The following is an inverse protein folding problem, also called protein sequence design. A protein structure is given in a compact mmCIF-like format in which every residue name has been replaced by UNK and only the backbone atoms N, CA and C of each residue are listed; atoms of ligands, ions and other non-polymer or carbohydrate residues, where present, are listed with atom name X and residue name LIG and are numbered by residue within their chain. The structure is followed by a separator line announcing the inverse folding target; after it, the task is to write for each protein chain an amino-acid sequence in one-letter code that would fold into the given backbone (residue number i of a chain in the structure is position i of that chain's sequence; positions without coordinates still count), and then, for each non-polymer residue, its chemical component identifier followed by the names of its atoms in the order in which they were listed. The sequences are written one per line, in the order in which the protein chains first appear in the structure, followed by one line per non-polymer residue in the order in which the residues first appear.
data_IF_067155216467
#
_entry.id   IF_067155216467
#
_cell.length_a   1.000
_cell.length_b   1.000
_cell.length_c   1.000
_cell.angle_alpha   90.00
_cell.angle_beta   90.00
_cell.angle_gamma   90.00
#
_symmetry.space_group_name_H-M   'P 1'
#
loop_
_entity.id
_entity.type
_entity.pdbx_description
1 polymer ?
#
# COMPACT_ATOMS: atom_id res chain seq x y z
N UNK A 1 15.46 -8.85 -11.97
CA UNK A 1 15.27 -7.37 -11.04
C UNK A 1 13.94 -6.27 -11.54
N UNK A 2 13.87 -6.03 -12.75
CA UNK A 2 13.02 -5.07 -13.61
C UNK A 2 11.21 -5.27 -12.86
N UNK A 3 11.18 -6.42 -13.51
CA UNK A 3 9.69 -6.94 -12.89
C UNK A 3 9.31 -6.79 -11.70
N UNK A 4 10.31 -6.41 -10.21
CA UNK A 4 10.15 -6.62 -9.29
C UNK A 4 9.47 -5.39 -9.08
N UNK A 5 10.93 -4.42 -9.31
CA UNK A 5 10.43 -2.81 -9.63
C UNK A 5 9.69 -2.27 -10.30
N UNK A 6 9.16 -2.76 -11.13
CA UNK A 6 8.11 -2.24 -12.04
C UNK A 6 6.67 -2.80 -10.67
N UNK A 7 6.40 -3.99 -10.66
CA UNK A 7 5.42 -4.13 -9.34
C UNK A 7 5.35 -3.11 -8.09
N UNK A 8 6.75 -2.95 -7.85
CA UNK A 8 7.02 -2.51 -6.65
C UNK A 8 5.98 -0.81 -7.16
N UNK A 9 6.52 -0.33 -8.19
CA UNK A 9 6.45 1.26 -8.48
C UNK A 9 4.86 1.19 -8.84
N UNK A 10 4.20 0.57 -9.44
CA UNK A 10 2.86 0.05 -9.25
C UNK A 10 1.81 0.29 -8.01
N UNK A 11 2.30 -0.48 -6.99
CA UNK A 11 2.15 -0.27 -6.21
C UNK A 11 1.82 0.88 -5.30
N UNK A 12 3.37 1.57 -5.27
CA UNK A 12 3.27 2.81 -4.52
C UNK A 12 2.43 3.83 -5.43
N UNK A 13 2.53 3.86 -6.88
CA UNK A 13 1.44 4.54 -8.07
C UNK A 13 0.18 4.77 -7.06
N UNK A 14 -0.42 3.31 -6.81
CA UNK A 14 -1.72 3.09 -6.31
C UNK A 14 -1.74 3.37 -5.12
N UNK A 15 -1.19 3.44 -4.13
CA UNK A 15 -1.18 4.16 -2.80
C UNK A 15 -1.77 5.23 -2.61
N UNK A 16 -0.37 6.23 -3.48
CA UNK A 16 -0.76 7.70 -3.77
C UNK A 16 -1.97 7.83 -4.18
N UNK A 17 -2.65 7.24 -5.29
CA UNK A 17 -3.70 7.90 -5.59
C UNK A 17 -5.21 7.28 -4.57
N UNK A 18 -4.90 6.54 -3.43
CA UNK A 18 -5.80 6.15 -2.35
C UNK A 18 -5.43 7.30 -1.71
N UNK A 19 -3.89 7.95 -1.45
CA UNK A 19 -4.01 9.33 -0.01
C UNK A 19 -4.66 10.16 -1.19
N UNK A 20 -4.41 10.42 -2.07
CA UNK A 20 -4.78 11.78 -2.73
C UNK A 20 -6.69 12.08 -2.72
N UNK A 21 -7.05 10.53 -2.89
CA UNK A 21 -8.42 10.49 -2.66
C UNK A 21 -9.00 10.44 -1.31
N UNK A 22 -8.16 10.45 -0.29
CA UNK A 22 -8.67 10.67 1.40
C UNK A 22 -8.80 12.17 1.29
N UNK A 23 -7.27 13.02 0.82
CA UNK A 23 -7.01 14.17 1.00
C UNK A 23 -7.92 14.95 0.48
N UNK A 24 -8.86 14.59 -0.40
CA UNK A 24 -9.36 14.81 -1.61
C UNK A 24 -10.72 15.94 -1.12
N UNK A 25 -11.27 14.75 0.13
CA UNK A 25 -12.18 15.17 1.10
C UNK A 25 -13.26 14.92 0.15
N UNK A 26 -13.51 14.53 -0.76
CA UNK A 26 -14.68 14.63 -1.49
C UNK A 26 -15.34 12.86 -1.75
N UNK A 27 -15.47 12.38 -0.55
CA UNK A 27 -15.91 10.87 -0.62
C UNK A 27 -17.00 10.23 -0.12
N UNK A 28 -17.70 9.58 -0.11
CA UNK A 28 -19.13 8.99 -0.35
C UNK A 28 -18.88 8.05 0.69
N UNK A 29 -19.65 6.97 1.60
CA UNK A 29 -19.54 5.63 2.11
C UNK A 29 -19.28 4.47 1.35
N UNK A 30 -20.32 4.43 -0.11
CA UNK A 30 -19.48 3.65 -0.88
C UNK A 30 -18.43 3.61 -1.64
N UNK A 31 -17.49 5.22 -1.64
CA UNK A 31 -16.30 4.85 -2.30
C UNK A 31 -15.04 5.00 -1.45
N UNK A 32 -15.70 4.87 0.18
CA UNK A 32 -14.43 4.77 0.96
C UNK A 32 -14.42 3.12 1.33
N UNK A 33 -15.33 2.48 0.89
CA UNK A 33 -15.70 1.32 1.36
C UNK A 33 -14.95 0.39 0.06
N UNK A 34 -14.96 0.71 -1.06
CA UNK A 34 -14.40 0.07 -2.44
C UNK A 34 -12.96 0.66 -2.02
N UNK A 35 -12.69 1.68 -1.61
CA UNK A 35 -10.95 2.29 -0.93
C UNK A 35 -10.25 0.95 -0.08
N UNK A 36 -11.14 1.13 0.80
CA UNK A 36 -11.23 -0.05 2.24
C UNK A 36 -10.24 -1.27 1.41
N UNK A 37 -11.47 -1.87 0.48
CA UNK A 37 -11.10 -3.09 -0.24
C UNK A 37 -9.84 -3.07 -0.93
N UNK A 38 -9.68 -1.80 -1.56
CA UNK A 38 -8.81 -1.84 -2.45
C UNK A 38 -7.10 -1.40 -1.53
N UNK A 39 -7.33 -0.96 -0.17
CA UNK A 39 -6.20 -1.25 0.88
C UNK A 39 -6.22 -2.13 1.28
N UNK A 40 -6.75 -3.34 1.47
CA UNK A 40 -6.44 -4.62 1.92
C UNK A 40 -5.99 -5.42 0.79
N UNK A 41 -6.27 -5.56 -0.41
CA UNK A 41 -5.86 -5.57 -1.79
C UNK A 41 -4.16 -5.28 -2.31
N UNK A 42 -3.89 -3.88 -1.94
CA UNK A 42 -2.74 -3.43 -1.66
C UNK A 42 -1.64 -4.04 -0.80
N UNK A 43 -2.14 -4.43 0.56
CA UNK A 43 -1.64 -5.23 1.50
C UNK A 43 -0.81 -6.55 1.22
N UNK A 44 -2.23 -7.55 0.51
CA UNK A 44 -1.63 -8.71 -0.13
C UNK A 44 -0.47 -8.47 -1.04
N UNK A 45 -0.63 -7.72 -2.19
CA UNK A 45 0.39 -7.63 -2.81
C UNK A 45 2.31 -6.61 -2.24
N UNK A 46 1.62 -6.08 -1.15
CA UNK A 46 3.12 -5.96 -0.40
C UNK A 46 3.78 -7.02 -0.25
N UNK A 47 2.93 -7.70 0.94
CA UNK A 47 3.27 -9.07 1.17
C UNK A 47 3.97 -10.29 0.28
N UNK A 48 3.12 -10.66 -0.73
CA UNK A 48 3.75 -11.06 -2.39
C UNK A 48 5.06 -10.59 -2.87
N UNK A 49 4.95 -9.14 -2.73
CA UNK A 49 6.25 -8.28 -3.08
C UNK A 49 7.67 -8.62 -2.49
N UNK A 50 7.54 -8.83 -0.89
CA UNK A 50 7.98 -8.94 0.15
C UNK A 50 8.67 -10.74 -0.10
N UNK A 51 7.89 -11.43 -0.29
CA UNK A 51 7.88 -13.10 -0.79
C UNK A 51 8.89 -12.95 -1.77
N UNK A 52 8.83 -12.29 -2.77
CA UNK A 52 9.40 -12.44 -3.86
C UNK A 52 10.64 -11.74 -4.14
N UNK A 53 10.89 -10.67 -3.06
CA UNK A 53 12.16 -10.23 -2.58
C UNK A 53 13.19 -11.11 -1.88
N UNK A 54 12.51 -12.25 -0.51
CA UNK A 54 13.48 -12.75 -0.30
C UNK A 54 14.11 -13.63 -0.85
N UNK A 55 12.87 -14.43 -1.47
CA UNK A 55 13.31 -15.79 -3.25
C UNK A 55 14.70 -15.41 -3.89
N UNK A 56 15.25 -13.69 -4.05
CA UNK A 56 15.98 -13.77 -4.68
C UNK A 56 17.26 -14.44 -3.93
N UNK A 57 17.97 -14.77 -4.68
CA UNK A 57 19.52 -15.73 -4.75
C UNK A 57 20.60 -14.50 -5.00
N UNK A 58 21.50 -14.31 -4.36
CA UNK A 58 22.43 -13.43 -4.47
C UNK A 58 22.64 -11.65 -4.57
N UNK A 59 20.83 -11.74 -4.15
CA UNK A 59 20.96 -10.25 -3.37
C UNK A 59 21.54 -9.69 -2.92
N UNK A 60 22.86 -8.47 -2.76
CA UNK A 60 23.38 -7.82 -1.88
C UNK A 60 22.52 -7.55 -0.51
N UNK A 61 23.49 -7.43 0.68
CA UNK A 61 23.00 -6.92 2.02
C UNK A 61 22.67 -5.58 1.79
N UNK A 62 23.52 -4.55 1.05
CA UNK A 62 22.77 -3.12 0.68
C UNK A 62 21.69 -2.79 -0.08
N UNK A 63 21.41 -4.06 -0.64
CA UNK A 63 19.72 -3.90 -1.91
C UNK A 63 19.07 -4.31 -0.93
N UNK A 64 19.22 -5.62 -0.33
CA UNK A 64 18.42 -5.87 0.55
C UNK A 64 17.46 -4.61 1.54
N UNK A 65 18.37 -4.47 2.46
CA UNK A 65 18.26 -3.00 3.27
C UNK A 65 17.17 -2.10 2.26
N UNK A 66 17.61 -1.53 1.58
CA UNK A 66 17.01 -0.63 0.74
C UNK A 66 15.77 -1.08 0.29
N UNK A 67 15.39 -2.32 -0.40
CA UNK A 67 14.01 -2.83 -0.85
C UNK A 67 13.17 -3.30 0.75
N UNK A 68 13.85 -3.43 2.14
CA UNK A 68 13.14 -3.50 3.02
C UNK A 68 12.90 -2.52 3.92
N UNK A 69 13.50 -1.68 3.85
CA UNK A 69 12.76 0.12 3.90
C UNK A 69 11.76 0.75 3.22
N UNK A 70 11.68 0.35 1.57
CA UNK A 70 10.95 0.34 0.76
C UNK A 70 9.56 -0.09 0.92
N UNK A 71 9.81 -1.35 1.56
CA UNK A 71 8.39 -2.40 1.55
C UNK A 71 8.17 -1.32 3.25
N UNK A 72 8.95 -1.50 4.28
CA UNK A 72 8.48 -1.14 5.40
C UNK A 72 7.51 0.28 5.24
N UNK A 73 8.19 1.28 4.55
CA UNK A 73 7.40 2.36 3.64
C UNK A 73 6.24 2.45 3.61
N UNK A 74 5.62 0.94 2.16
CA UNK A 74 4.25 0.47 2.09
C UNK A 74 3.63 0.50 2.87
N UNK A 75 3.70 -0.82 3.93
CA UNK A 75 3.08 -1.34 5.01
C UNK A 75 2.75 0.06 5.62
N UNK A 76 3.37 0.72 6.12
CA UNK A 76 2.82 1.53 7.33
C UNK A 76 1.97 3.06 6.59
N UNK A 77 2.47 3.37 5.31
CA UNK A 77 1.24 3.77 4.55
C UNK A 77 -0.30 3.43 4.52
N UNK A 78 -0.34 2.09 3.96
CA UNK A 78 -0.95 1.40 3.86
C UNK A 78 -2.09 1.30 4.85
N UNK A 79 -1.23 1.21 6.41
CA UNK A 79 -1.86 0.77 7.53
C UNK A 79 -2.32 1.98 8.19
N UNK A 80 -1.81 3.13 8.14
CA UNK A 80 -1.98 4.74 8.33
C UNK A 80 -3.19 5.15 7.32
N UNK A 81 -3.69 4.36 6.15
CA UNK A 81 -4.51 4.55 5.30
C UNK A 81 -5.98 4.43 5.80
N UNK A 82 -6.00 2.42 6.18
CA UNK A 82 -6.97 1.56 6.17
C UNK A 82 -7.57 2.39 8.03
N UNK A 83 -6.47 2.74 8.94
CA UNK A 83 -7.18 3.71 10.22
C UNK A 83 -8.11 4.58 9.60
N UNK A 84 -7.55 5.77 8.23
CA UNK A 84 -7.74 6.94 8.66
C UNK A 84 -9.28 6.68 7.51
N UNK A 85 -9.45 5.80 6.76
CA UNK A 85 -10.84 5.36 6.32
C UNK A 85 -11.83 5.13 6.81
N UNK A 86 -11.40 3.96 7.88
CA UNK A 86 -12.39 3.19 8.86
C UNK A 86 -13.16 4.29 9.40
N UNK A 87 -12.01 5.17 10.02
CA UNK A 87 -12.86 6.65 11.31
C UNK A 87 -13.64 7.28 10.46
N UNK A 88 -13.35 7.70 9.14
CA UNK A 88 -13.88 8.73 8.33
C UNK A 88 -15.00 8.20 8.00
N UNK A 89 -15.72 6.49 7.67
CA UNK A 89 -16.17 5.69 7.59
C UNK A 89 -17.58 5.70 8.72
N UNK A 90 -17.07 5.44 10.34
CA UNK A 90 -17.72 5.73 11.08
C UNK A 90 -18.65 6.89 11.61
N UNK A 91 -17.41 8.00 11.27
CA UNK A 91 -18.02 9.58 11.11
C UNK A 91 -18.86 9.82 10.33
N UNK A 92 -19.01 9.16 9.17
CA UNK A 92 -20.78 8.96 8.04
C UNK A 92 -21.69 8.93 8.13
N UNK A 93 -21.50 7.22 9.15
CA UNK A 93 -23.05 6.24 9.46
C UNK A 93 -23.56 6.70 10.74
N UNK A 94 -22.83 7.38 11.60
CA UNK A 94 -23.52 7.38 13.07
C UNK A 94 -24.66 9.19 13.11
#
# INVERSE_FOLDING_TARGET
MDKLNNLKRAIKGTITKIETFVESRNYTPTKLDIKLKRVQEMNRKIDELKDQYYDIKDISESELEVIEADIQSMENRMEELEVRIRDILNSLIQ
#
